data_IF_038461328468
#
_entry.id   IF_038461328468
#
_cell.length_a   1.000
_cell.length_b   1.000
_cell.length_c   1.000
_cell.angle_alpha   90.00
_cell.angle_beta   90.00
_cell.angle_gamma   90.00
#
_symmetry.space_group_name_H-M   'P 1'
#
loop_
_entity.id
_entity.type
_entity.pdbx_description
1 polymer ?
#
# COMPACT_ATOMS: atom_id res chain seq x y z
N UNK A 1 3.39 43.45 75.75
CA UNK A 1 4.14 42.83 74.63
C UNK A 1 3.71 41.59 73.90
N UNK A 2 2.05 41.30 74.30
CA UNK A 2 2.16 39.78 73.70
C UNK A 2 0.74 39.91 72.42
N UNK A 3 0.62 40.94 71.82
CA UNK A 3 -0.09 41.30 70.73
C UNK A 3 0.55 40.90 69.26
N UNK A 4 1.87 41.36 69.44
CA UNK A 4 2.56 41.47 68.13
C UNK A 4 3.34 39.98 67.86
N UNK A 5 3.38 39.22 69.06
CA UNK A 5 4.01 37.99 68.95
C UNK A 5 2.53 37.05 68.46
N UNK A 6 1.29 36.96 68.94
CA UNK A 6 0.32 36.50 68.13
C UNK A 6 -0.41 36.55 66.87
N UNK A 7 0.09 37.90 66.54
CA UNK A 7 -0.32 38.43 65.19
C UNK A 7 0.75 37.69 63.88
N UNK A 8 2.19 37.53 64.39
CA UNK A 8 3.11 37.32 64.13
C UNK A 8 3.37 35.72 63.76
N UNK A 9 2.53 35.02 64.34
CA UNK A 9 2.29 33.05 64.15
C UNK A 9 1.43 33.00 63.40
N UNK A 10 0.18 33.61 63.49
CA UNK A 10 -1.01 33.54 62.25
C UNK A 10 -0.50 34.02 60.96
N UNK A 11 0.26 34.95 60.96
CA UNK A 11 0.71 35.59 59.70
C UNK A 11 1.55 33.86 58.97
N UNK A 12 2.09 33.54 59.91
CA UNK A 12 3.29 32.36 59.30
C UNK A 12 2.66 31.39 59.25
N UNK A 13 1.60 31.03 60.00
CA UNK A 13 0.60 30.04 59.38
C UNK A 13 -0.04 30.36 58.39
N UNK A 14 -0.46 31.33 58.05
CA UNK A 14 -1.62 31.66 56.64
C UNK A 14 -0.36 31.87 55.76
N UNK A 15 0.89 31.63 55.86
CA UNK A 15 1.56 31.58 54.60
C UNK A 15 1.78 30.16 54.32
N UNK A 16 2.32 29.32 55.48
CA UNK A 16 2.25 28.36 55.19
C UNK A 16 1.11 26.97 54.56
N UNK A 17 -0.07 27.40 55.16
CA UNK A 17 -1.85 27.39 53.91
C UNK A 17 -1.57 27.60 52.90
N UNK A 18 -0.93 28.85 52.34
CA UNK A 18 -1.32 29.48 51.26
C UNK A 18 0.06 28.08 50.31
N UNK A 19 0.71 28.26 51.09
CA UNK A 19 2.40 27.67 50.18
C UNK A 19 1.82 25.98 49.63
N UNK A 20 1.18 25.26 50.99
CA UNK A 20 0.34 23.98 50.37
C UNK A 20 -0.42 24.30 49.22
N UNK A 21 -1.26 25.23 49.57
CA UNK A 21 -2.37 25.16 48.55
C UNK A 21 -1.84 25.16 47.07
N UNK A 22 -0.47 26.53 46.56
CA UNK A 22 0.02 26.44 45.56
C UNK A 22 0.77 24.95 45.36
N UNK A 23 1.36 24.64 46.63
CA UNK A 23 1.62 23.48 45.50
C UNK A 23 0.45 22.00 45.40
N UNK A 24 -0.60 21.76 46.21
CA UNK A 24 -1.49 21.26 45.49
C UNK A 24 -1.62 21.40 43.69
N UNK A 25 -1.96 22.91 43.78
CA UNK A 25 -2.56 23.37 42.65
C UNK A 25 -1.36 23.10 41.69
N UNK A 26 -0.13 23.46 42.01
CA UNK A 26 1.12 23.03 40.51
C UNK A 26 0.45 21.75 40.69
N UNK A 27 0.37 20.53 41.52
CA UNK A 27 0.62 18.91 41.31
C UNK A 27 -0.57 19.05 40.56
N UNK A 28 -2.01 19.76 40.79
CA UNK A 28 -3.24 19.63 39.88
C UNK A 28 -2.71 19.61 38.10
N UNK A 29 -2.12 20.94 38.39
CA UNK A 29 -1.66 21.73 37.39
C UNK A 29 -0.62 20.56 35.99
N UNK A 30 0.30 20.67 36.94
CA UNK A 30 0.87 19.12 36.55
C UNK A 30 0.17 17.61 36.17
N UNK A 31 -0.88 17.29 36.54
CA UNK A 31 -1.76 15.70 36.44
C UNK A 31 -2.48 16.71 35.00
N UNK A 32 -3.37 17.28 34.81
CA UNK A 32 -3.91 18.24 33.83
C UNK A 32 -3.40 17.90 32.43
N UNK A 33 -1.85 18.58 32.95
CA UNK A 33 -1.00 18.48 31.50
C UNK A 33 -1.18 16.93 30.66
N UNK A 34 -0.02 16.24 31.88
CA UNK A 34 -0.03 14.58 31.95
C UNK A 34 -1.26 14.02 31.00
N UNK A 35 -2.74 14.73 31.66
CA UNK A 35 -3.78 14.25 30.71
C UNK A 35 -3.73 15.03 29.36
N UNK A 36 -3.90 15.62 29.07
CA UNK A 36 -4.12 16.60 28.02
C UNK A 36 -2.85 16.39 26.71
N UNK A 37 -1.77 16.09 27.51
CA UNK A 37 -0.85 14.61 26.63
C UNK A 37 -1.10 13.89 25.86
N UNK A 38 -1.71 12.75 27.10
CA UNK A 38 -2.27 11.45 26.81
C UNK A 38 -3.57 11.44 25.83
N UNK A 39 -4.23 12.53 26.07
CA UNK A 39 -5.68 12.61 25.24
C UNK A 39 -5.27 12.88 24.02
N UNK A 40 -4.61 14.07 23.45
CA UNK A 40 -3.93 14.19 22.19
C UNK A 40 -3.30 13.22 21.50
N UNK A 41 -2.29 12.54 21.92
CA UNK A 41 -2.15 11.21 21.71
C UNK A 41 -2.81 10.17 21.35
N UNK A 42 -3.74 9.70 21.86
CA UNK A 42 -5.09 9.03 21.53
C UNK A 42 -5.69 9.71 20.41
N UNK A 43 -6.27 10.62 20.67
CA UNK A 43 -6.80 11.36 19.30
C UNK A 43 -6.23 11.22 17.98
N UNK A 44 -4.98 11.63 18.05
CA UNK A 44 -3.87 11.59 16.72
C UNK A 44 -4.35 10.10 16.37
N UNK A 45 -3.89 9.18 17.02
CA UNK A 45 -3.91 8.19 16.87
C UNK A 45 -5.44 7.38 16.26
N UNK A 46 -6.34 7.63 16.87
CA UNK A 46 -7.55 7.60 16.21
C UNK A 46 -7.89 8.45 15.06
N UNK A 47 -7.83 9.25 14.70
CA UNK A 47 -7.75 10.16 13.84
C UNK A 47 -7.20 9.74 12.48
N UNK A 48 -5.74 9.05 12.83
CA UNK A 48 -5.13 8.29 11.78
C UNK A 48 -5.83 6.90 11.33
N UNK A 49 -6.40 6.45 12.02
CA UNK A 49 -6.90 5.04 12.01
C UNK A 49 -8.20 5.42 11.24
N UNK A 50 -9.12 6.22 11.80
CA UNK A 50 -10.25 6.91 10.56
C UNK A 50 -9.94 7.40 9.08
N UNK A 51 -8.98 8.02 9.57
CA UNK A 51 -8.46 8.56 7.86
C UNK A 51 -8.17 7.11 7.14
N UNK A 52 -7.28 6.32 7.56
CA UNK A 52 -7.14 5.33 6.60
C UNK A 52 -8.17 3.94 6.68
N UNK A 53 -9.06 4.09 7.63
CA UNK A 53 -10.17 3.65 7.01
C UNK A 53 -11.29 4.00 6.12
N UNK A 54 -11.70 5.33 6.19
CA UNK A 54 -12.30 6.43 5.21
C UNK A 54 -11.90 6.12 3.84
N UNK A 55 -10.08 5.95 3.71
CA UNK A 55 -9.56 5.59 2.67
C UNK A 55 -10.12 4.48 1.92
N UNK A 56 -9.84 3.18 2.83
CA UNK A 56 -10.35 2.11 2.40
C UNK A 56 -12.19 1.88 1.94
N UNK A 57 -12.74 2.24 2.92
CA UNK A 57 -13.87 2.31 2.35
C UNK A 57 -14.44 3.18 1.15
N UNK A 58 -13.30 4.06 0.46
CA UNK A 58 -13.69 5.14 -0.67
C UNK A 58 -12.90 4.00 -1.65
N UNK A 59 -11.89 3.44 -1.69
CA UNK A 59 -11.28 2.25 -2.55
C UNK A 59 -12.73 1.02 -2.43
N UNK A 60 -12.61 0.55 -1.91
CA UNK A 60 -14.02 -0.06 -2.14
C UNK A 60 -15.05 -0.22 -2.63
N UNK A 61 -15.76 1.24 -2.29
CA UNK A 61 -16.82 1.74 -3.19
C UNK A 61 -16.62 1.82 -4.58
N UNK A 62 -15.55 2.78 -4.46
CA UNK A 62 -15.02 2.66 -5.86
C UNK A 62 -14.86 1.49 -6.74
N UNK A 63 -14.56 0.74 -5.94
CA UNK A 63 -14.44 -0.33 -6.88
C UNK A 63 -15.37 -1.32 -7.18
N UNK A 64 -16.63 -1.51 -5.92
CA UNK A 64 -18.09 -2.12 -6.45
C UNK A 64 -19.05 -1.42 -6.90
N UNK A 65 -18.60 0.30 -7.49
CA UNK A 65 -19.42 1.01 -8.71
C UNK A 65 -18.80 0.82 -10.08
N UNK A 66 -18.33 -0.66 -10.33
CA UNK A 66 -17.71 -0.27 -11.75
C UNK A 66 -18.60 -1.00 -12.61
N UNK A 67 -19.09 -0.14 -13.58
CA UNK A 67 -19.75 -1.13 -14.34
C UNK A 67 -19.55 -1.56 -15.63
N UNK A 68 -18.44 -2.57 -15.34
CA UNK A 68 -17.48 -3.17 -16.54
C UNK A 68 -18.91 -4.40 -17.09
N UNK A 69 -18.67 -4.61 -18.26
CA UNK A 69 -19.33 -6.24 -18.99
C UNK A 69 -18.70 -7.01 -18.47
N UNK A 70 -18.91 -8.42 -18.31
CA UNK A 70 -18.42 -9.44 -18.27
C UNK A 70 -16.86 -9.47 -18.74
N UNK A 71 -16.65 -9.18 -20.33
CA UNK A 71 -15.41 -9.39 -20.84
C UNK A 71 -14.60 -8.31 -20.81
N UNK A 72 -14.99 -7.11 -20.54
CA UNK A 72 -14.10 -6.06 -19.76
C UNK A 72 -13.68 -6.31 -18.33
N UNK A 73 -13.99 -7.12 -17.61
CA UNK A 73 -14.22 -6.93 -16.42
C UNK A 73 -12.88 -8.32 -15.86
N UNK A 74 -13.57 -9.58 -16.86
CA UNK A 74 -12.22 -10.50 -17.55
C UNK A 74 -10.91 -9.66 -17.79
N UNK A 75 -11.07 -9.36 -18.93
CA UNK A 75 -9.52 -8.67 -19.09
C UNK A 75 -8.92 -7.66 -18.01
N UNK A 76 -9.54 -7.18 -17.51
CA UNK A 76 -8.92 -6.28 -15.99
C UNK A 76 -8.21 -7.35 -15.31
N UNK A 77 -8.99 -8.28 -14.84
CA UNK A 77 -8.80 -9.12 -14.06
C UNK A 77 -7.90 -9.92 -14.32
N UNK A 78 -7.42 -10.14 -15.51
CA UNK A 78 -6.02 -10.66 -15.88
C UNK A 78 -4.71 -10.11 -16.17
N UNK A 79 -4.93 -8.95 -16.28
CA UNK A 79 -3.91 -8.07 -15.83
C UNK A 79 -3.20 -7.83 -14.74
N UNK A 80 -4.41 -7.62 -13.16
CA UNK A 80 -4.70 -7.74 -12.05
C UNK A 80 -3.77 -8.72 -11.88
N UNK A 81 -4.22 -10.43 -12.00
CA UNK A 81 -3.73 -11.23 -11.52
C UNK A 81 -1.91 -11.55 -11.92
N UNK A 82 -2.03 -11.19 -13.15
CA UNK A 82 -0.60 -10.91 -13.87
C UNK A 82 0.20 -10.58 -13.48
N UNK A 83 -0.20 -9.37 -12.57
CA UNK A 83 1.13 -8.42 -12.13
C UNK A 83 1.15 -8.93 -10.65
N UNK A 84 0.15 -9.02 -9.75
CA UNK A 84 0.32 -9.82 -8.80
C UNK A 84 1.14 -11.24 -8.92
N UNK A 85 1.07 -11.90 -9.70
CA UNK A 85 1.70 -13.60 -10.06
C UNK A 85 3.21 -12.96 -10.16
N UNK A 86 3.74 -11.68 -11.17
CA UNK A 86 4.84 -11.20 -11.25
C UNK A 86 5.25 -10.47 -10.25
N UNK A 87 5.00 -10.16 -9.35
CA UNK A 87 5.39 -9.56 -8.03
C UNK A 87 5.72 -10.30 -7.00
N UNK A 88 5.14 -11.41 -6.89
CA UNK A 88 5.40 -12.41 -5.88
C UNK A 88 6.70 -13.22 -6.87
N UNK A 89 6.28 -13.76 -7.83
CA UNK A 89 8.06 -14.55 -8.41
C UNK A 89 8.99 -13.55 -8.22
N UNK A 90 8.80 -12.17 -8.34
CA UNK A 90 10.46 -11.59 -8.40
C UNK A 90 10.98 -11.29 -7.36
N UNK A 91 9.99 -11.69 -6.20
CA UNK A 91 10.23 -11.45 -4.78
C UNK A 91 11.07 -12.69 -4.49
N UNK A 92 10.67 -13.88 -4.78
CA UNK A 92 10.96 -15.29 -4.65
C UNK A 92 12.33 -15.22 -5.54
N UNK A 93 12.38 -14.78 -6.78
CA UNK A 93 13.81 -14.34 -7.35
C UNK A 93 15.07 -13.80 -5.78
N UNK A 94 14.39 -13.00 -5.62
CA UNK A 94 15.30 -12.12 -5.02
C UNK A 94 15.64 -12.47 -3.20
N UNK A 95 14.86 -14.29 -2.96
CA UNK A 95 14.65 -14.52 -1.34
C UNK A 95 14.26 -15.90 -2.04
N UNK A 96 15.20 -16.71 -2.43
CA UNK A 96 15.39 -18.23 -2.73
C UNK A 96 15.17 -19.13 -1.62
N UNK A 97 15.81 -18.46 -0.67
CA UNK A 97 15.91 -19.03 1.06
C UNK A 97 14.59 -19.12 1.97
N UNK A 98 13.39 -18.02 1.66
CA UNK A 98 12.43 -17.90 1.96
C UNK A 98 11.11 -18.63 0.69
N UNK A 99 11.35 -19.04 0.37
CA UNK A 99 10.27 -19.47 -1.10
C UNK A 99 9.18 -20.58 -0.15
N UNK A 100 9.40 -21.03 0.59
CA UNK A 100 8.89 -22.62 1.45
C UNK A 100 7.82 -21.29 2.93
N UNK A 101 8.45 -20.10 2.74
CA UNK A 101 7.71 -19.35 4.01
C UNK A 101 6.82 -18.13 3.01
N UNK A 102 6.79 -18.20 1.66
CA UNK A 102 6.37 -17.11 0.96
C UNK A 102 5.58 -17.40 -0.19
N UNK A 103 4.40 -18.72 0.19
CA UNK A 103 4.03 -19.49 -0.45
C UNK A 103 3.04 -18.39 -1.73
N UNK A 104 2.52 -17.18 -1.19
CA UNK A 104 1.91 -16.62 -1.90
C UNK A 104 2.43 -15.09 -1.64
N UNK A 105 1.19 -14.17 -2.68
CA UNK A 105 1.60 -12.46 -2.44
C UNK A 105 1.09 -12.01 -1.17
N UNK A 106 0.16 -12.45 -0.39
CA UNK A 106 -0.83 -12.21 1.03
C UNK A 106 0.37 -12.65 1.79
N UNK A 107 1.11 -13.94 1.88
CA UNK A 107 2.20 -14.14 2.80
C UNK A 107 3.28 -13.28 2.71
N UNK A 108 3.89 -12.51 1.54
CA UNK A 108 4.70 -11.36 1.44
C UNK A 108 4.19 -10.66 2.05
N UNK A 109 2.88 -9.58 1.88
CA UNK A 109 2.33 -8.39 2.23
C UNK A 109 2.39 -8.79 3.90
N UNK A 110 1.86 -10.20 4.20
CA UNK A 110 1.73 -9.73 5.73
C UNK A 110 2.71 -10.06 6.51
N UNK A 111 4.12 -10.63 6.43
CA UNK A 111 5.38 -10.51 6.58
C UNK A 111 6.61 -9.44 6.40
N UNK A 112 5.98 -8.27 5.43
CA UNK A 112 6.90 -7.52 5.65
C UNK A 112 7.13 -6.64 6.43
N UNK A 113 5.73 -6.81 7.30
CA UNK A 113 5.47 -5.58 8.26
C UNK A 113 6.80 -5.88 9.45
N UNK A 114 6.55 -6.99 9.61
CA UNK A 114 7.76 -7.51 10.67
C UNK A 114 9.23 -8.35 10.43
N UNK A 115 9.47 -8.13 8.84
CA UNK A 115 10.74 -8.75 8.61
C UNK A 115 11.39 -7.71 7.47
N UNK A 116 12.25 -6.55 8.01
CA UNK A 116 13.42 -5.92 7.07
C UNK A 116 13.52 -6.46 6.26
N UNK A 117 14.02 -7.48 5.46
CA UNK A 117 14.68 -7.98 4.74
C UNK A 117 13.85 -8.32 3.53
N UNK A 118 12.24 -8.82 3.85
CA UNK A 118 11.28 -8.64 2.91
C UNK A 118 10.60 -7.27 2.57
N UNK A 119 10.27 -6.15 3.54
CA UNK A 119 10.30 -5.30 2.72
C UNK A 119 11.52 -4.93 2.30
N UNK A 120 12.46 -4.61 2.16
CA UNK A 120 13.34 -3.97 1.47
C UNK A 120 13.46 -4.87 0.22
N UNK A 121 12.92 -5.49 -0.11
CA UNK A 121 13.19 -6.62 -1.52
C UNK A 121 11.74 -6.54 -1.95
N UNK A 122 10.72 -6.53 -1.04
CA UNK A 122 9.46 -5.62 -1.77
C UNK A 122 9.29 -4.75 -2.20
N UNK A 123 9.91 -3.34 -1.66
CA UNK A 123 10.25 -2.06 -2.05
C UNK A 123 11.01 -2.08 -3.27
N UNK A 124 12.10 -2.50 -3.28
CA UNK A 124 12.98 -2.77 -4.68
C UNK A 124 12.24 -3.23 -5.55
N UNK A 125 11.29 -4.42 -5.75
CA UNK A 125 10.53 -5.38 -6.68
C UNK A 125 9.35 -4.31 -6.81
N UNK A 126 8.55 -3.51 -6.06
CA UNK A 126 7.62 -2.50 -6.40
C UNK A 126 8.37 -1.05 -7.47
N UNK A 127 9.78 -0.72 -7.26
CA UNK A 127 10.47 0.01 -7.80
C UNK A 127 10.87 0.02 -9.07
N UNK A 128 10.98 -1.69 -9.19
CA UNK A 128 11.19 -1.85 -10.40
C UNK A 128 10.51 -1.83 -11.25
N UNK A 129 9.02 -2.34 -10.89
CA UNK A 129 7.72 -2.36 -11.63
C UNK A 129 7.09 -0.93 -11.95
N UNK A 130 7.95 0.19 -10.75
CA UNK A 130 7.06 1.82 -11.34
C UNK A 130 5.89 1.76 -10.31
N UNK A 131 5.67 0.63 -9.47
CA UNK A 131 4.48 0.58 -8.70
C UNK A 131 4.79 1.30 -7.19
N UNK A 132 3.59 1.59 -6.78
CA UNK A 132 3.58 2.40 -5.28
C UNK A 132 2.89 1.46 -4.58
N UNK A 133 2.80 1.55 -3.16
CA UNK A 133 2.12 0.58 -2.24
C UNK A 133 0.80 0.83 -2.15
N UNK A 134 0.28 2.02 -2.59
CA UNK A 134 -1.22 2.38 -3.00
C UNK A 134 -2.03 1.46 -4.15
N UNK A 135 -1.18 1.33 -5.08
CA UNK A 135 -1.23 0.70 -6.52
C UNK A 135 -1.73 -0.58 -6.00
N UNK A 136 -0.77 -1.26 -5.03
CA UNK A 136 -0.90 -2.55 -4.84
C UNK A 136 -2.15 -2.76 -3.77
N UNK A 137 -2.54 -2.10 -3.08
CA UNK A 137 -3.51 -2.00 -2.40
C UNK A 137 -5.14 -1.53 -3.71
N UNK A 138 -4.86 -1.07 -4.19
CA UNK A 138 -5.70 -0.74 -5.61
C UNK A 138 -6.00 -2.25 -6.32
N UNK A 139 -5.03 -2.76 -6.72
CA UNK A 139 -5.05 -4.00 -7.41
C UNK A 139 -5.74 -5.34 -6.43
N UNK A 140 -5.32 -5.46 -4.85
CA UNK A 140 -5.42 -6.23 -4.41
C UNK A 140 -6.89 -5.76 -3.67
N UNK A 141 -7.54 -4.83 -3.86
CA UNK A 141 -9.08 -4.87 -3.46
C UNK A 141 -9.94 -5.05 -4.98
N UNK A 142 -9.16 -4.61 -6.22
CA UNK A 142 -10.01 -5.25 -6.83
C UNK A 142 -9.93 -7.03 -7.52
N UNK A 143 -8.50 -7.38 -7.15
CA UNK A 143 -8.61 -9.28 -6.95
C UNK A 143 -9.33 -9.79 -6.15
N UNK A 144 -10.22 -8.67 -5.40
CA UNK A 144 -10.59 -9.90 -3.94
C UNK A 144 -12.19 -9.52 -4.62
N UNK A 145 -12.36 -8.22 -4.65
CA UNK A 145 -14.21 -8.09 -5.33
C UNK A 145 -14.39 -9.11 -6.18
N UNK A 146 -13.53 -8.97 -7.34
CA UNK A 146 -13.92 -9.64 -8.38
C UNK A 146 -13.53 -11.06 -9.15
N UNK A 147 -12.93 -11.81 -7.90
CA UNK A 147 -11.92 -13.08 -7.95
C UNK A 147 -12.82 -14.34 -8.48
N UNK A 148 -13.97 -14.32 -7.57
CA UNK A 148 -15.22 -15.12 -7.36
C UNK A 148 -15.96 -15.12 -8.95
N UNK A 149 -16.03 -14.16 -9.70
CA UNK A 149 -16.93 -14.04 -10.79
C UNK A 149 -15.87 -14.10 -12.04
N UNK A 150 -14.44 -13.22 -11.83
CA UNK A 150 -13.61 -13.44 -13.31
C UNK A 150 -12.97 -14.33 -13.18
N UNK A 151 -13.04 -14.46 -15.34
CA UNK A 151 -11.98 -16.26 -15.49
C UNK A 151 -10.72 -14.73 -16.65
N UNK A 152 -9.73 -15.87 -16.61
CA UNK A 152 -8.44 -15.53 -16.60
C UNK A 152 -8.38 -15.83 -18.17
N UNK A 153 -8.44 -14.28 -18.67
CA UNK A 153 -7.46 -14.42 -20.45
C UNK A 153 -6.41 -14.52 -20.52
N UNK A 154 -5.81 -15.06 -21.72
CA UNK A 154 -4.36 -15.39 -22.14
C UNK A 154 -4.44 -13.82 -22.79
N UNK A 155 -3.00 -13.45 -22.76
CA UNK A 155 -2.82 -12.30 -23.83
C UNK A 155 -2.96 -11.77 -25.19
N UNK A 156 -3.60 -12.79 -26.00
CA UNK A 156 -3.55 -12.98 -27.54
C UNK A 156 -5.41 -12.94 -26.98
N UNK A 157 -5.82 -13.78 -26.29
CA UNK A 157 -7.29 -13.54 -26.17
C UNK A 157 -7.69 -11.81 -25.76
N UNK A 158 -6.98 -11.09 -25.04
CA UNK A 158 -7.63 -9.55 -24.59
C UNK A 158 -7.21 -8.80 -25.62
N UNK A 159 -6.07 -8.91 -26.37
CA UNK A 159 -6.18 -7.81 -27.90
C UNK A 159 -7.26 -8.36 -28.83
N UNK A 160 -7.78 -9.46 -28.87
CA UNK A 160 -8.84 -9.61 -29.74
C UNK A 160 -10.48 -9.27 -29.26
N UNK A 161 -10.77 -9.07 -28.13
CA UNK A 161 -11.71 -8.36 -27.62
C UNK A 161 -11.62 -6.52 -27.44
N UNK A 162 -10.53 -5.89 -27.04
CA UNK A 162 -10.08 -4.92 -26.48
C UNK A 162 -9.00 -4.21 -26.73
N UNK A 163 -8.95 -3.36 -28.19
CA UNK A 163 -7.64 -2.63 -28.83
C UNK A 163 -7.22 -1.70 -27.99
N UNK A 164 -7.90 -0.97 -27.73
CA UNK A 164 -7.29 0.23 -26.00
C UNK A 164 -7.94 0.11 -24.53
N UNK A 165 -7.30 -1.23 -23.98
CA UNK A 165 -7.18 -1.12 -22.57
C UNK A 165 -7.24 0.34 -21.88
N UNK A 166 -6.13 1.13 -22.38
CA UNK A 166 -6.19 2.44 -21.48
C UNK A 166 -7.20 3.14 -21.73
N UNK A 167 -7.60 3.53 -22.55
CA UNK A 167 -8.84 4.33 -22.69
C UNK A 167 -10.27 3.83 -22.15
N UNK A 168 -10.50 2.54 -22.07
CA UNK A 168 -11.17 1.96 -21.58
C UNK A 168 -11.12 2.40 -20.09
N UNK A 169 -9.84 2.02 -19.38
CA UNK A 169 -9.64 2.17 -17.95
C UNK A 169 -10.25 3.86 -17.64
N UNK A 170 -9.63 4.50 -18.30
CA UNK A 170 -9.78 5.80 -18.34
C UNK A 170 -11.03 6.61 -17.99
N UNK A 171 -11.83 6.23 -19.00
CA UNK A 171 -13.17 5.84 -19.01
C UNK A 171 -13.97 5.80 -18.02
N UNK A 172 -13.91 4.63 -17.59
CA UNK A 172 -14.76 3.81 -16.99
C UNK A 172 -14.70 3.88 -15.37
N UNK A 173 -13.36 4.00 -15.00
CA UNK A 173 -12.89 4.25 -13.90
C UNK A 173 -12.90 5.62 -13.24
N UNK A 174 -13.49 5.93 -12.24
CA UNK A 174 -13.36 7.47 -11.96
C UNK A 174 -12.74 7.63 -10.45
N UNK A 175 -12.47 6.86 -9.92
CA UNK A 175 -11.76 6.63 -8.65
C UNK A 175 -10.22 7.09 -9.17
N UNK A 176 -9.09 8.25 -8.97
CA UNK A 176 -8.15 8.45 -9.61
C UNK A 176 -6.64 7.16 -8.84
N UNK A 177 -7.29 6.82 -7.84
CA UNK A 177 -5.90 5.84 -7.16
C UNK A 177 -6.37 4.25 -8.03
N UNK A 178 -7.74 3.79 -8.22
CA UNK A 178 -7.85 2.61 -8.42
C UNK A 178 -7.39 3.10 -10.28
N UNK A 179 -8.16 4.07 -11.10
CA UNK A 179 -7.61 4.16 -12.58
C UNK A 179 -6.17 4.39 -12.72
N UNK A 180 -5.10 5.04 -11.80
CA UNK A 180 -3.60 4.71 -11.47
C UNK A 180 -3.43 3.31 -11.79
N UNK A 181 -3.90 2.67 -10.51
CA UNK A 181 -3.20 1.19 -9.91
C UNK A 181 -3.40 -0.04 -11.14
N UNK A 182 -5.02 0.28 -11.80
CA UNK A 182 -5.12 -0.41 -13.10
C UNK A 182 -4.24 -0.31 -14.32
N UNK A 183 -4.02 1.17 -14.94
CA UNK A 183 -2.96 1.69 -15.86
C UNK A 183 -1.84 1.29 -15.49
N UNK A 184 -1.09 1.36 -14.36
CA UNK A 184 0.46 0.81 -14.11
C UNK A 184 0.29 -0.54 -14.17
N UNK A 185 -0.76 -1.35 -13.78
CA UNK A 185 -0.46 -2.80 -14.21
C UNK A 185 -0.36 -3.23 -15.41
N UNK A 186 -1.36 -2.87 -16.59
CA UNK A 186 -1.49 -2.67 -17.68
C UNK A 186 -0.15 -2.08 -18.13
N UNK A 187 0.58 -1.43 -17.79
CA UNK A 187 1.77 -0.78 -18.15
C UNK A 187 2.80 -2.27 -18.02
N UNK A 188 3.16 -2.48 -16.81
CA UNK A 188 3.90 -3.47 -15.91
C UNK A 188 4.27 -4.92 -16.95
N UNK A 189 2.73 -5.12 -17.62
CA UNK A 189 2.55 -6.41 -18.38
C UNK A 189 3.03 -6.19 -19.50
N UNK A 190 2.66 -5.22 -20.42
CA UNK A 190 3.25 -5.13 -21.99
C UNK A 190 4.10 -4.51 -22.03
N UNK A 191 5.11 -4.30 -20.71
CA UNK A 191 6.52 -3.67 -20.60
C UNK A 191 7.49 -4.88 -20.49
N UNK A 192 7.02 -5.91 -19.45
CA UNK A 192 7.42 -7.12 -19.36
C UNK A 192 7.29 -8.19 -21.35
N UNK A 193 6.13 -8.06 -21.50
CA UNK A 193 6.36 -8.82 -22.79
C UNK A 193 7.41 -7.99 -23.75
N UNK A 194 7.53 -6.51 -24.12
CA UNK A 194 8.74 -6.26 -25.04
C UNK A 194 10.00 -6.82 -24.47
N UNK A 195 10.05 -6.83 -23.26
CA UNK A 195 11.67 -7.43 -22.88
C UNK A 195 11.96 -8.73 -23.18
N UNK A 196 10.45 -9.54 -22.91
CA UNK A 196 10.49 -11.33 -23.46
C UNK A 196 10.47 -11.29 -24.61
N UNK A 197 10.98 -10.41 -25.71
CA UNK A 197 10.74 -10.94 -26.85
C UNK A 197 12.35 -10.51 -27.62
N UNK A 198 13.05 -11.53 -26.67
CA UNK A 198 14.67 -11.26 -27.23
C UNK A 198 14.44 -11.92 -29.02
N UNK A 199 16.01 -11.37 -29.64
CA UNK A 199 16.30 -11.49 -30.91
C UNK A 199 15.92 -12.30 -31.58
N UNK A 200 15.00 -13.46 -31.53
CA UNK A 200 14.58 -14.36 -32.67
C UNK A 200 14.08 -13.88 -34.01
N UNK A 201 15.06 -13.10 -34.51
CA UNK A 201 14.36 -12.75 -35.87
C UNK A 201 16.04 -12.48 -36.69
N UNK A 202 17.18 -13.07 -36.07
CA UNK A 202 18.34 -12.96 -37.02
C UNK A 202 18.37 -14.34 -37.63
N UNK A 203 17.86 -14.32 -38.52
CA UNK A 203 17.39 -15.43 -39.97
C UNK A 203 18.70 -16.21 -39.48
N UNK A 204 18.34 -17.76 -39.95
CA UNK A 204 19.64 -18.53 -39.92
C UNK A 204 19.92 -19.02 -41.40
N UNK A 205 20.16 -17.60 -42.24
CA UNK A 205 20.44 -18.19 -43.83
C UNK A 205 21.77 -17.62 -43.95
N UNK A 206 22.53 -17.18 -43.12
CA UNK A 206 23.63 -16.37 -43.45
C UNK A 206 25.10 -17.31 -43.09
N UNK A 207 24.73 -18.45 -42.46
CA UNK A 207 25.54 -19.31 -42.14
C UNK A 207 26.10 -20.24 -43.35
N UNK A 208 25.18 -20.63 -43.96
CA UNK A 208 24.90 -21.53 -45.02
C UNK A 208 24.90 -21.28 -46.21
N UNK A 209 25.40 -20.00 -46.68
CA UNK A 209 26.38 -19.70 -48.19
C UNK A 209 27.62 -19.47 -47.99
N UNK A 210 28.65 -19.50 -46.85
CA UNK A 210 29.89 -19.15 -46.72
C UNK A 210 31.11 -20.53 -47.04
N UNK A 211 30.57 -21.91 -46.83
CA UNK A 211 30.99 -22.94 -46.89
C UNK A 211 30.71 -23.28 -48.34
N UNK A 212 30.85 -22.76 -49.30
CA UNK A 212 31.27 -23.67 -50.38
C UNK A 212 32.17 -22.63 -51.08
N UNK A 213 33.40 -22.82 -51.77
CA UNK A 213 34.36 -22.55 -51.88
C UNK A 213 35.57 -23.40 -51.33
N UNK A 214 35.94 -24.74 -51.96
CA UNK A 214 37.15 -25.25 -52.23
C UNK A 214 36.96 -26.50 -53.43
#
# INVERSE_FOLDING_TARGET
MNNETTTSVSLKEAIKRVDHKLQALEAQFKELDNTKDNLTQKFEHHSKTLASQAAQDEMWTAVLALKFTSIELNILYSYVIEVLISLHTRVLEKLPDLVRGLPTLASVLRRKVKNKRIRVVWESVLEECGLQEGDITALCTFFIAYGHKADHYAAKVRQMYIRDITFMITNMVKNQALQDGLLRAVQVIEKGKAERIPEEQKSPLKELISSVKN
#
